data_IF_029700591137
#
_entry.id   IF_029700591137
#
_cell.length_a   1.000
_cell.length_b   1.000
_cell.length_c   1.000
_cell.angle_alpha   90.00
_cell.angle_beta   90.00
_cell.angle_gamma   90.00
#
_symmetry.space_group_name_H-M   'P 1'
#
loop_
_entity.id
_entity.type
_entity.pdbx_description
1 polymer ?
#
# COMPACT_ATOMS: atom_id res chain seq x y z
N UNK A 1 5.41 -40.15 -26.00
CA UNK A 1 5.87 -38.46 -25.77
C UNK A 1 4.52 -37.51 -24.86
N UNK A 2 5.46 -37.56 -23.39
CA UNK A 2 4.68 -37.14 -22.13
C UNK A 2 4.69 -35.86 -22.33
N UNK A 3 6.00 -35.21 -22.30
CA UNK A 3 5.99 -33.86 -22.11
C UNK A 3 4.98 -32.50 -22.75
N UNK A 4 4.50 -33.11 -23.96
CA UNK A 4 4.19 -32.16 -24.52
C UNK A 4 2.64 -32.13 -24.00
N UNK A 5 1.84 -33.40 -23.64
CA UNK A 5 0.31 -33.25 -23.04
C UNK A 5 0.54 -32.66 -21.53
N UNK A 6 1.65 -32.67 -21.15
CA UNK A 6 1.55 -31.97 -19.47
C UNK A 6 1.63 -30.45 -19.88
N UNK A 7 1.94 -29.71 -20.95
CA UNK A 7 1.80 -28.57 -21.15
C UNK A 7 0.66 -28.18 -21.56
N UNK A 8 0.16 -29.30 -22.57
CA UNK A 8 -1.05 -28.90 -23.33
C UNK A 8 -2.00 -28.85 -21.87
N UNK A 9 -2.13 -29.80 -21.07
CA UNK A 9 -2.91 -29.83 -19.82
C UNK A 9 -2.76 -29.00 -19.11
N UNK A 10 -1.49 -28.06 -18.75
CA UNK A 10 -1.21 -26.91 -18.00
C UNK A 10 -2.32 -25.51 -18.49
N UNK A 11 -1.96 -26.02 -19.75
CA UNK A 11 -2.24 -24.96 -20.86
C UNK A 11 -4.28 -24.54 -20.97
N UNK A 12 -4.57 -25.94 -20.61
CA UNK A 12 -5.71 -26.07 -21.09
C UNK A 12 -7.07 -25.35 -20.19
N UNK A 13 -6.59 -25.19 -18.82
CA UNK A 13 -7.36 -23.88 -18.52
C UNK A 13 -7.59 -22.92 -18.47
N UNK A 14 -6.66 -22.28 -19.33
CA UNK A 14 -6.46 -20.96 -20.27
C UNK A 14 -7.42 -21.24 -21.56
N UNK A 15 -7.12 -21.90 -22.33
CA UNK A 15 -7.75 -22.01 -23.11
C UNK A 15 -9.01 -22.45 -23.59
N UNK A 16 -9.80 -22.76 -22.32
CA UNK A 16 -11.08 -22.93 -22.22
C UNK A 16 -11.69 -21.31 -21.95
N UNK A 17 -10.83 -20.58 -21.04
CA UNK A 17 -10.86 -19.42 -20.63
C UNK A 17 -10.67 -18.35 -22.03
N UNK A 18 -10.40 -18.57 -22.65
CA UNK A 18 -9.65 -18.47 -24.07
C UNK A 18 -8.80 -16.94 -23.75
N UNK A 19 -8.03 -17.56 -22.79
CA UNK A 19 -6.35 -16.35 -22.23
C UNK A 19 -5.41 -16.72 -22.90
N UNK A 20 -5.32 -17.64 -23.42
CA UNK A 20 -3.96 -17.62 -24.17
C UNK A 20 -3.74 -16.45 -25.64
N UNK A 21 -2.74 -16.41 -25.51
CA UNK A 21 -1.83 -15.89 -27.36
C UNK A 21 -2.43 -16.46 -28.32
N UNK A 22 -2.53 -15.94 -29.38
CA UNK A 22 -2.99 -16.89 -30.84
C UNK A 22 -1.89 -18.04 -31.20
N UNK A 23 -0.74 -17.36 -30.57
CA UNK A 23 0.05 -19.29 -31.01
C UNK A 23 0.16 -20.09 -30.01
N UNK A 24 0.13 -19.86 -28.84
CA UNK A 24 -0.34 -20.70 -27.86
C UNK A 24 -1.56 -21.60 -28.00
N UNK A 25 -2.66 -20.79 -28.33
CA UNK A 25 -3.97 -21.68 -29.21
C UNK A 25 -3.62 -22.49 -30.21
N UNK A 26 -3.56 -21.76 -31.02
CA UNK A 26 -2.99 -22.83 -32.62
C UNK A 26 -2.09 -24.42 -31.97
N UNK A 27 -1.02 -24.24 -31.14
CA UNK A 27 -0.78 -25.14 -30.53
C UNK A 27 -1.10 -26.23 -30.01
N UNK A 28 -1.89 -25.53 -29.15
CA UNK A 28 -3.29 -26.71 -28.24
C UNK A 28 -4.38 -26.99 -28.70
N UNK A 29 -4.67 -26.85 -30.16
CA UNK A 29 -5.69 -26.94 -31.12
C UNK A 29 -4.85 -27.93 -31.91
N UNK A 30 -3.89 -28.21 -32.33
CA UNK A 30 -2.81 -29.08 -33.37
C UNK A 30 -2.67 -30.25 -32.28
N UNK A 31 -2.38 -30.07 -31.35
CA UNK A 31 -2.08 -31.12 -30.12
C UNK A 31 -3.29 -31.74 -29.83
N UNK A 32 -4.60 -31.40 -29.41
CA UNK A 32 -5.82 -31.88 -29.40
C UNK A 32 -6.46 -32.78 -30.45
N UNK A 33 -6.09 -32.19 -32.03
CA UNK A 33 -6.29 -32.95 -32.76
C UNK A 33 -5.52 -34.55 -32.76
N UNK A 34 -4.57 -34.56 -32.55
CA UNK A 34 -3.67 -35.53 -32.20
C UNK A 34 -4.13 -36.27 -30.78
N UNK A 35 -3.91 -35.87 -30.35
CA UNK A 35 -4.30 -36.89 -29.01
C UNK A 35 -5.58 -36.69 -27.94
N UNK A 36 -6.04 -37.94 -28.01
CA UNK A 36 -7.50 -38.05 -27.37
C UNK A 36 -7.54 -37.98 -26.32
N UNK A 37 -6.34 -38.12 -25.10
CA UNK A 37 -6.16 -38.11 -23.82
C UNK A 37 -6.43 -36.40 -23.48
N UNK A 38 -6.06 -35.77 -24.29
CA UNK A 38 -6.06 -34.38 -23.93
C UNK A 38 -7.50 -33.63 -24.55
N UNK A 39 -8.15 -34.41 -25.35
CA UNK A 39 -9.12 -34.53 -25.92
C UNK A 39 -10.36 -34.15 -24.61
N UNK A 40 -10.07 -35.86 -24.14
CA UNK A 40 -10.79 -36.38 -23.11
C UNK A 40 -10.73 -35.08 -22.05
N UNK A 41 -9.55 -34.64 -21.55
CA UNK A 41 -9.45 -34.05 -20.51
C UNK A 41 -10.34 -32.79 -20.70
N UNK A 42 -10.14 -32.19 -21.79
CA UNK A 42 -11.07 -30.74 -22.41
C UNK A 42 -12.46 -30.97 -21.78
N UNK A 43 -13.25 -31.98 -22.33
CA UNK A 43 -14.54 -32.56 -22.29
C UNK A 43 -14.95 -32.22 -20.55
N UNK A 44 -14.11 -32.72 -19.60
CA UNK A 44 -14.07 -32.68 -18.48
C UNK A 44 -14.32 -31.66 -17.76
N UNK A 45 -13.30 -31.06 -18.02
CA UNK A 45 -12.87 -29.33 -17.84
C UNK A 45 -14.20 -28.40 -17.81
N UNK A 46 -14.65 -28.81 -19.03
CA UNK A 46 -15.35 -28.10 -19.89
C UNK A 46 -17.42 -28.65 -18.62
N UNK A 47 -17.25 -29.84 -18.56
CA UNK A 47 -18.48 -30.09 -17.73
C UNK A 47 -18.43 -29.37 -16.51
N UNK A 48 -16.90 -29.69 -15.58
CA UNK A 48 -17.03 -29.41 -14.21
C UNK A 48 -17.34 -27.30 -14.07
N UNK A 49 -16.91 -26.50 -14.98
CA UNK A 49 -17.08 -25.44 -15.15
C UNK A 49 -18.31 -24.90 -15.48
N UNK A 50 -19.15 -25.97 -16.14
CA UNK A 50 -20.49 -25.91 -16.45
C UNK A 50 -21.34 -26.36 -14.86
N UNK A 51 -21.04 -27.28 -14.57
CA UNK A 51 -21.51 -27.32 -13.12
C UNK A 51 -21.12 -26.12 -12.05
N UNK A 52 -19.82 -25.54 -12.13
CA UNK A 52 -19.51 -25.00 -11.02
C UNK A 52 -20.40 -23.63 -11.44
N UNK A 53 -20.86 -23.22 -12.93
CA UNK A 53 -21.54 -22.21 -13.33
C UNK A 53 -23.43 -22.04 -12.83
N UNK A 54 -23.67 -23.56 -12.87
CA UNK A 54 -25.21 -23.98 -12.36
C UNK A 54 -24.85 -23.74 -11.08
N UNK A 55 -24.27 -24.84 -10.78
CA UNK A 55 -23.96 -24.07 -8.84
C UNK A 55 -24.25 -22.94 -8.27
N UNK A 56 -23.17 -21.60 -8.75
CA UNK A 56 -23.38 -20.20 -8.99
C UNK A 56 -24.31 -20.06 -9.00
N UNK A 57 -25.11 -20.16 -10.58
CA UNK A 57 -26.48 -19.56 -10.66
C UNK A 57 -27.16 -20.18 -9.70
N UNK A 58 -27.35 -21.05 -9.02
CA UNK A 58 -28.34 -21.69 -8.25
C UNK A 58 -28.63 -20.99 -6.86
N UNK A 59 -26.91 -21.15 -6.13
CA UNK A 59 -26.57 -19.60 -4.92
C UNK A 59 -26.90 -18.57 -5.58
N UNK A 60 -27.19 -17.80 -6.49
CA UNK A 60 -26.89 -16.57 -7.15
C UNK A 60 -28.47 -16.13 -7.21
N UNK A 61 -29.04 -18.00 -8.12
CA UNK A 61 -30.99 -17.72 -7.68
C UNK A 61 -31.45 -17.39 -6.18
N UNK A 62 -30.81 -18.16 -5.19
CA UNK A 62 -31.35 -18.25 -3.68
C UNK A 62 -30.56 -16.79 -3.13
N UNK A 63 -29.66 -16.05 -3.56
CA UNK A 63 -29.56 -14.71 -3.12
C UNK A 63 -29.99 -13.93 -4.24
N UNK A 64 -31.65 -14.10 -4.33
CA UNK A 64 -32.53 -13.23 -4.32
C UNK A 64 -32.67 -12.89 -3.11
N UNK A 65 -31.89 -11.70 -2.59
CA UNK A 65 -32.29 -11.21 -1.29
C UNK A 65 -33.59 -11.09 -0.73
N UNK A 66 -33.97 -11.45 0.18
CA UNK A 66 -34.53 -10.72 0.97
C UNK A 66 -34.16 -9.59 1.41
N UNK A 67 -34.83 -8.49 1.52
CA UNK A 67 -34.35 -6.92 1.81
C UNK A 67 -33.10 -6.85 2.68
N UNK A 68 -33.31 -7.71 3.87
CA UNK A 68 -32.37 -7.71 5.57
C UNK A 68 -31.00 -8.55 5.07
N UNK A 69 -30.51 -8.93 4.05
CA UNK A 69 -29.52 -9.94 4.03
C UNK A 69 -28.12 -9.02 3.27
N UNK A 70 -28.84 -8.47 2.33
CA UNK A 70 -27.61 -7.83 1.82
C UNK A 70 -27.27 -6.38 2.25
N UNK A 71 -28.06 -5.75 3.57
CA UNK A 71 -27.69 -4.67 4.31
C UNK A 71 -26.85 -4.90 4.96
N UNK A 72 -26.25 -6.61 5.72
CA UNK A 72 -25.49 -7.21 6.27
C UNK A 72 -24.01 -7.32 5.53
N UNK A 73 -24.09 -7.10 4.56
CA UNK A 73 -22.36 -7.46 3.88
C UNK A 73 -22.06 -6.14 3.44
N UNK A 74 -22.92 -5.16 2.92
CA UNK A 74 -22.60 -3.52 3.11
C UNK A 74 -22.72 -2.74 4.34
N UNK A 75 -22.63 -3.55 5.48
CA UNK A 75 -22.72 -2.81 6.82
C UNK A 75 -20.97 -3.19 6.61
N UNK A 76 -20.66 -4.53 6.87
CA UNK A 76 -19.69 -4.70 7.00
C UNK A 76 -18.21 -4.09 6.52
N UNK A 77 -18.55 -3.58 5.08
CA UNK A 77 -17.80 -3.49 3.87
C UNK A 77 -17.83 -1.47 4.64
N UNK A 78 -18.89 -1.12 4.52
CA UNK A 78 -18.60 0.32 4.88
C UNK A 78 -17.98 0.22 6.16
N UNK A 79 -18.26 -0.46 7.30
CA UNK A 79 -17.30 0.00 8.36
C UNK A 79 -16.15 0.02 8.49
N UNK A 80 -15.40 -1.15 7.51
CA UNK A 80 -13.93 -1.05 6.98
C UNK A 80 -13.54 0.48 6.71
N UNK A 81 -14.58 0.94 5.62
CA UNK A 81 -13.75 1.87 5.15
C UNK A 81 -14.34 3.09 5.93
N UNK A 82 -15.34 3.33 7.37
CA UNK A 82 -15.08 4.59 8.34
C UNK A 82 -13.97 4.07 9.15
N UNK A 83 -13.91 2.98 9.47
CA UNK A 83 -12.88 2.98 10.20
C UNK A 83 -11.53 3.50 10.56
N UNK A 84 -11.17 3.30 8.98
CA UNK A 84 -9.89 4.15 8.36
C UNK A 84 -10.16 5.84 8.96
N UNK A 85 -11.02 6.34 9.08
CA UNK A 85 -11.71 7.68 9.02
C UNK A 85 -11.52 8.28 10.67
N UNK A 86 -12.08 6.83 11.32
CA UNK A 86 -11.67 7.25 12.52
C UNK A 86 -10.58 6.86 13.36
N UNK A 87 -9.67 5.99 12.69
CA UNK A 87 -8.34 5.96 13.82
C UNK A 87 -7.54 7.22 13.22
N UNK A 88 -7.47 8.41 11.78
CA UNK A 88 -7.27 9.23 11.88
C UNK A 88 -7.68 10.54 12.00
N UNK A 89 -8.85 10.57 13.01
CA UNK A 89 -9.41 11.30 13.76
C UNK A 89 -8.83 11.28 14.79
N UNK A 90 -8.59 9.97 15.88
CA UNK A 90 -8.65 9.56 16.91
C UNK A 90 -7.05 9.83 17.13
N UNK A 91 -5.92 9.61 16.10
CA UNK A 91 -4.89 10.29 16.03
C UNK A 91 -4.60 11.63 16.37
N UNK A 92 -5.23 12.57 15.27
CA UNK A 92 -5.34 13.96 15.35
C UNK A 92 -6.10 14.85 17.18
N UNK A 93 -6.95 13.86 17.61
CA UNK A 93 -7.36 14.12 18.58
C UNK A 93 -6.35 13.82 19.73
N UNK A 94 -5.43 12.45 19.59
CA UNK A 94 -4.49 12.87 20.85
C UNK A 94 -3.25 13.57 20.81
N UNK A 95 -3.40 14.01 19.84
CA UNK A 95 -2.15 14.88 19.58
C UNK A 95 -2.48 16.53 19.85
N UNK A 96 -3.76 16.65 19.61
CA UNK A 96 -4.53 17.96 20.27
C UNK A 96 -4.26 17.80 21.84
N UNK A 97 -4.96 16.48 22.65
CA UNK A 97 -5.29 16.56 24.07
C UNK A 97 -3.28 16.42 24.88
N UNK A 98 -2.50 16.40 24.05
CA UNK A 98 -0.85 16.14 24.56
C UNK A 98 -0.16 17.70 24.16
N UNK A 99 -0.96 18.26 23.21
CA UNK A 99 -0.55 19.66 23.13
C UNK A 99 -1.45 20.68 23.88
N UNK A 100 -2.52 20.70 24.55
CA UNK A 100 -3.28 21.21 25.09
C UNK A 100 -2.94 21.01 26.68
N UNK A 101 -2.56 19.79 26.99
CA UNK A 101 -2.07 19.32 28.16
C UNK A 101 -0.24 19.82 28.64
N UNK A 102 0.01 19.97 27.43
CA UNK A 102 1.45 20.66 27.67
C UNK A 102 1.26 22.53 27.72
N UNK A 103 0.46 22.54 27.32
CA UNK A 103 -0.37 24.38 28.13
C UNK A 103 -0.56 24.36 29.30
N UNK A 104 -0.64 23.35 30.33
CA UNK A 104 -1.62 23.70 31.68
C UNK A 104 -0.12 23.32 32.50
N UNK A 105 1.20 23.45 32.41
CA UNK A 105 2.18 23.32 33.30
C UNK A 105 2.96 24.23 33.64
N UNK A 106 3.17 24.94 32.21
CA UNK A 106 4.02 26.60 31.78
C UNK A 106 3.53 27.57 32.14
N UNK A 107 3.39 28.18 33.61
CA UNK A 107 2.88 29.44 34.16
C UNK A 107 4.16 29.94 33.90
N UNK A 108 5.01 30.93 33.19
CA UNK A 108 6.30 31.54 33.49
C UNK A 108 6.37 32.29 34.87
N UNK A 109 7.01 31.87 36.18
CA UNK A 109 7.77 32.95 36.92
C UNK A 109 8.25 34.16 36.20
N UNK A 110 7.50 35.40 36.44
CA UNK A 110 7.86 37.17 36.07
C UNK A 110 9.53 37.28 36.29
N UNK A 111 10.25 37.04 35.61
CA UNK A 111 11.80 37.26 35.25
C UNK A 111 12.19 38.16 35.54
N UNK A 112 12.55 38.83 37.05
CA UNK A 112 12.49 40.36 37.93
C UNK A 112 13.89 41.02 36.70
N UNK A 113 13.60 41.81 36.27
CA UNK A 113 13.87 42.94 35.25
C UNK A 113 15.37 43.45 36.56
N UNK A 114 16.61 42.95 36.23
CA UNK A 114 17.70 43.54 35.86
C UNK A 114 18.53 42.93 36.14
N UNK A 115 19.58 42.65 35.11
CA UNK A 115 21.31 42.95 35.07
C UNK A 115 22.21 43.54 34.25
N UNK A 116 23.18 44.37 34.81
CA UNK A 116 23.76 45.72 34.01
C UNK A 116 24.54 44.97 33.38
N UNK A 117 24.83 45.46 32.21
CA UNK A 117 25.71 45.37 30.95
C UNK A 117 27.29 45.30 31.76
N UNK A 118 27.84 44.78 32.02
CA UNK A 118 29.28 44.19 32.44
C UNK A 118 29.75 43.90 31.40
N UNK A 119 30.18 44.69 30.43
CA UNK A 119 31.46 44.59 29.42
C UNK A 119 32.54 43.39 30.12
N UNK A 120 32.96 42.70 28.92
CA UNK A 120 34.24 42.54 28.41
C UNK A 120 35.02 41.07 29.39
N UNK A 121 34.42 39.49 29.12
CA UNK A 121 35.60 38.93 29.20
C UNK A 121 36.06 38.15 28.34
N UNK A 122 37.10 38.30 27.60
CA UNK A 122 37.92 37.07 26.67
C UNK A 122 37.75 36.00 26.24
N UNK A 123 37.37 35.54 25.30
CA UNK A 123 37.29 34.13 25.34
C UNK A 123 38.46 33.51 24.50
N UNK A 124 39.33 32.73 25.66
CA UNK A 124 40.39 32.09 25.77
C UNK A 124 39.92 30.33 25.41
N UNK A 125 39.74 29.98 24.02
CA UNK A 125 39.68 28.45 23.91
C UNK A 125 41.07 27.92 23.80
N UNK A 126 41.24 27.67 24.89
CA UNK A 126 42.65 26.64 24.46
C UNK A 126 42.64 25.36 23.74
N UNK A 127 43.11 25.66 22.39
CA UNK A 127 42.63 24.54 21.69
C UNK A 127 43.76 23.38 22.13
N UNK A 128 42.94 22.48 22.12
CA UNK A 128 43.37 20.62 22.76
C UNK A 128 42.80 20.11 22.15
N UNK A 129 44.21 19.49 20.95
CA UNK A 129 43.76 19.12 19.34
C UNK A 129 42.80 17.54 19.32
N UNK A 130 41.62 17.52 18.77
CA UNK A 130 41.15 16.49 18.13
C UNK A 130 40.22 17.00 17.13
N UNK A 131 40.25 16.72 15.96
CA UNK A 131 39.33 16.70 14.98
C UNK A 131 39.29 18.30 14.25
N UNK A 132 39.72 17.39 12.91
CA UNK A 132 39.86 19.20 11.69
C UNK A 132 38.67 19.61 11.09
N UNK A 133 39.45 21.19 11.47
CA UNK A 133 38.85 22.60 10.85
C UNK A 133 38.43 22.91 9.72
N UNK A 134 37.48 22.24 9.14
CA UNK A 134 36.81 23.49 7.73
C UNK A 134 36.37 24.20 8.00
N UNK A 135 37.04 25.32 7.12
CA UNK A 135 37.18 26.68 7.51
C UNK A 135 35.41 27.10 6.28
N UNK A 136 34.55 27.35 7.28
CA UNK A 136 33.46 28.04 6.29
C UNK A 136 33.82 29.73 6.67
N UNK A 137 34.13 30.39 5.33
CA UNK A 137 33.77 31.71 5.30
C UNK A 137 32.60 32.59 4.92
N UNK A 138 32.44 32.51 5.95
CA UNK A 138 30.81 33.39 5.81
C UNK A 138 30.66 34.81 4.97
N UNK A 139 32.00 35.35 4.40
CA UNK A 139 32.28 36.84 3.98
C UNK A 139 32.14 36.55 2.61
N UNK A 140 31.76 35.53 1.77
CA UNK A 140 31.91 35.50 0.30
C UNK A 140 30.45 35.49 0.09
N UNK A 141 28.92 35.02 0.71
CA UNK A 141 28.17 34.79 0.14
C UNK A 141 27.29 35.71 -0.13
N UNK A 142 27.39 37.03 0.25
CA UNK A 142 26.74 38.21 0.69
C UNK A 142 26.83 39.03 -1.22
N UNK A 143 27.38 38.35 -1.95
CA UNK A 143 27.57 38.58 -3.26
C UNK A 143 27.09 38.18 -4.53
N UNK A 144 26.30 37.33 -4.29
CA UNK A 144 25.47 36.40 -5.14
C UNK A 144 24.26 36.92 -5.13
N UNK A 145 23.41 37.54 -4.24
CA UNK A 145 22.58 38.70 -4.23
C UNK A 145 21.69 39.46 -4.74
N UNK A 146 23.21 40.46 -5.34
CA UNK A 146 22.30 41.78 -5.89
C UNK A 146 22.60 41.59 -7.33
N UNK A 147 21.55 40.52 -8.05
CA UNK A 147 21.99 40.06 -9.58
C UNK A 147 20.87 39.64 -10.27
N UNK A 148 19.54 39.28 -9.43
CA UNK A 148 18.34 39.50 -9.91
C UNK A 148 17.35 40.63 -9.39
#
# INVERSE_FOLDING_TARGET
MTNQCEIVQDLLPLYIDQELSKESQVYVESHLASCKECSALKTELLKSKQFDLKLQRSLSSKSNSTPQELDFINRITKWKRNSAIFGACFILFLTFLLWMFIKEDFEPQPVDKEMPIEKETTFNFETSKRWGNINYDYNTVSNYFNNC
#
